data_IF_166617354067
#
_entry.id   IF_166617354067
#
_cell.length_a   1.000
_cell.length_b   1.000
_cell.length_c   1.000
_cell.angle_alpha   90.00
_cell.angle_beta   90.00
_cell.angle_gamma   90.00
#
_symmetry.space_group_name_H-M   'P 1'
#
loop_
_entity.id
_entity.type
_entity.pdbx_description
1 polymer ?
2 water ?
#
# COMPACT_ATOMS: atom_id res chain seq x y z
N UNK A 10 12.95 10.94 9.62
CA UNK A 10 12.75 10.56 8.17
C UNK A 10 13.98 9.88 7.59
N UNK A 11 13.78 8.81 6.81
CA UNK A 11 14.88 8.09 6.17
C UNK A 11 15.42 8.95 4.99
N UNK A 12 16.72 9.17 4.99
CA UNK A 12 17.36 9.96 3.94
C UNK A 12 17.96 9.07 2.86
N UNK A 13 18.22 9.62 1.65
CA UNK A 13 19.05 8.94 0.65
C UNK A 13 20.40 8.48 1.22
N UNK A 14 21.05 9.35 2.00
CA UNK A 14 22.28 9.00 2.71
C UNK A 14 22.17 7.74 3.62
N UNK A 15 21.14 7.64 4.45
CA UNK A 15 20.96 6.53 5.33
C UNK A 15 20.66 5.28 4.54
N UNK A 16 19.92 5.41 3.46
CA UNK A 16 19.62 4.27 2.60
C UNK A 16 20.91 3.73 1.98
N UNK A 17 21.74 4.66 1.53
CA UNK A 17 23.06 4.24 0.98
C UNK A 17 23.91 3.51 2.04
N UNK A 18 23.95 4.06 3.27
CA UNK A 18 24.67 3.46 4.40
C UNK A 18 24.17 2.06 4.75
N UNK A 19 22.85 1.85 4.77
CA UNK A 19 22.29 0.53 4.92
C UNK A 19 22.65 -0.40 3.78
N UNK A 20 22.68 0.09 2.54
CA UNK A 20 23.07 -0.73 1.42
C UNK A 20 24.53 -1.09 1.47
N UNK A 21 25.38 -0.19 1.96
CA UNK A 21 26.82 -0.46 2.08
C UNK A 21 26.97 -1.63 3.06
N UNK A 22 26.18 -1.66 4.13
CA UNK A 22 26.22 -2.77 5.11
C UNK A 22 25.85 -4.11 4.47
N UNK A 23 24.76 -4.12 3.70
CA UNK A 23 24.41 -5.29 2.97
C UNK A 23 25.52 -5.77 2.04
N UNK A 24 26.12 -4.89 1.24
CA UNK A 24 27.22 -5.22 0.37
C UNK A 24 28.44 -5.77 1.11
N UNK A 25 28.72 -5.27 2.29
CA UNK A 25 29.77 -5.83 3.11
C UNK A 25 29.46 -7.24 3.49
N UNK A 26 28.23 -7.50 3.90
CA UNK A 26 27.88 -8.90 4.25
C UNK A 26 27.94 -9.84 3.04
N UNK A 27 27.38 -9.37 1.91
CA UNK A 27 27.51 -10.09 0.67
C UNK A 27 28.97 -10.38 0.29
N UNK A 28 29.89 -9.42 0.41
CA UNK A 28 31.29 -9.74 0.06
C UNK A 28 31.92 -10.72 1.06
N UNK A 29 31.64 -10.55 2.35
CA UNK A 29 31.94 -11.57 3.37
C UNK A 29 31.49 -13.00 3.05
N UNK A 30 30.27 -13.14 2.55
CA UNK A 30 29.75 -14.45 2.26
C UNK A 30 30.59 -15.08 1.14
N UNK A 31 30.94 -14.26 0.13
CA UNK A 31 31.78 -14.71 -0.96
C UNK A 31 33.18 -15.18 -0.50
N UNK A 32 33.72 -14.63 0.59
CA UNK A 32 35.00 -15.13 1.17
C UNK A 32 34.79 -16.09 2.35
N UNK A 33 33.60 -16.65 2.49
CA UNK A 33 33.26 -17.57 3.59
C UNK A 33 33.51 -17.02 5.01
N UNK A 34 33.30 -15.70 5.19
CA UNK A 34 33.52 -15.02 6.46
C UNK A 34 32.24 -14.29 6.96
N UNK A 35 31.05 -14.78 6.58
CA UNK A 35 29.79 -14.16 6.96
C UNK A 35 29.62 -14.11 8.48
N UNK A 36 29.35 -12.91 9.00
CA UNK A 36 29.00 -12.72 10.39
C UNK A 36 27.47 -12.88 10.48
N UNK A 37 27.01 -14.08 10.86
CA UNK A 37 25.60 -14.38 10.82
C UNK A 37 24.77 -13.49 11.77
N UNK A 38 25.22 -13.29 13.01
CA UNK A 38 24.50 -12.44 13.96
C UNK A 38 24.46 -10.99 13.43
N UNK A 39 25.55 -10.55 12.83
CA UNK A 39 25.66 -9.25 12.19
C UNK A 39 24.76 -9.01 11.03
N UNK A 40 24.71 -9.94 10.10
CA UNK A 40 23.82 -9.75 8.96
C UNK A 40 22.34 -9.82 9.37
N UNK A 41 22.02 -10.68 10.34
CA UNK A 41 20.68 -10.76 10.80
C UNK A 41 20.23 -9.57 11.58
N UNK A 42 21.08 -9.04 12.44
CA UNK A 42 20.79 -7.86 13.19
C UNK A 42 20.65 -6.57 12.30
N UNK A 43 21.50 -6.46 11.30
CA UNK A 43 21.48 -5.41 10.34
C UNK A 43 20.20 -5.52 9.47
N UNK A 44 19.86 -6.73 9.05
CA UNK A 44 18.62 -6.93 8.27
C UNK A 44 17.38 -6.47 9.01
N UNK A 45 17.32 -6.80 10.28
CA UNK A 45 16.21 -6.34 11.08
C UNK A 45 16.09 -4.79 11.05
N UNK A 46 17.20 -4.06 11.28
CA UNK A 46 17.23 -2.58 11.18
C UNK A 46 16.73 -2.07 9.84
N UNK A 47 17.13 -2.75 8.80
CA UNK A 47 16.67 -2.41 7.48
C UNK A 47 15.16 -2.67 7.27
N UNK A 48 14.58 -3.70 7.87
CA UNK A 48 13.12 -3.89 7.78
C UNK A 48 12.36 -2.72 8.38
N UNK A 49 12.87 -2.24 9.51
CA UNK A 49 12.24 -1.12 10.22
C UNK A 49 12.35 0.15 9.39
N UNK A 50 13.53 0.40 8.85
CA UNK A 50 13.77 1.52 7.93
C UNK A 50 12.98 1.53 6.66
N UNK A 51 12.92 0.39 5.98
CA UNK A 51 12.20 0.28 4.72
C UNK A 51 10.70 0.45 4.98
N UNK A 52 10.21 -0.11 6.09
CA UNK A 52 8.79 0.11 6.39
C UNK A 52 8.43 1.62 6.39
N UNK A 53 9.28 2.39 7.04
CA UNK A 53 9.12 3.86 7.15
C UNK A 53 9.27 4.53 5.77
N UNK A 54 10.42 4.32 5.14
CA UNK A 54 10.81 4.86 3.83
C UNK A 54 9.72 4.77 2.78
N UNK A 55 9.14 3.57 2.65
CA UNK A 55 8.01 3.32 1.73
C UNK A 55 6.79 4.23 1.94
N UNK A 56 6.53 4.56 3.20
CA UNK A 56 5.35 5.36 3.58
C UNK A 56 5.55 6.86 3.24
N UNK A 57 6.82 7.25 3.09
CA UNK A 57 7.19 8.60 2.66
C UNK A 57 8.22 8.57 1.56
N UNK A 60 13.03 9.63 -0.69
CA UNK A 60 13.85 8.64 -1.40
C UNK A 60 13.25 8.21 -2.77
N UNK A 61 14.04 8.40 -3.84
CA UNK A 61 13.65 7.93 -5.17
C UNK A 61 13.06 6.54 -5.01
N UNK A 62 11.88 6.33 -5.56
CA UNK A 62 11.27 5.00 -5.60
C UNK A 62 12.18 4.00 -6.33
N UNK A 63 12.92 4.50 -7.31
CA UNK A 63 14.06 3.80 -7.88
C UNK A 63 14.96 3.14 -6.82
N UNK A 64 15.47 3.97 -5.93
CA UNK A 64 16.42 3.50 -4.92
C UNK A 64 15.73 2.55 -3.95
N UNK A 65 14.46 2.80 -3.65
CA UNK A 65 13.69 1.91 -2.77
C UNK A 65 13.51 0.52 -3.35
N UNK A 66 13.25 0.43 -4.65
CA UNK A 66 13.18 -0.88 -5.35
C UNK A 66 14.53 -1.63 -5.29
N UNK A 67 15.63 -0.90 -5.45
CA UNK A 67 16.95 -1.55 -5.52
C UNK A 67 17.31 -2.15 -4.16
N UNK A 68 16.78 -1.53 -3.11
CA UNK A 68 17.13 -1.82 -1.71
C UNK A 68 16.36 -3.05 -1.25
N UNK A 69 15.08 -3.09 -1.60
CA UNK A 69 14.24 -4.30 -1.43
C UNK A 69 14.93 -5.55 -2.10
N UNK A 70 15.43 -5.37 -3.33
CA UNK A 70 16.12 -6.43 -4.06
C UNK A 70 17.49 -6.81 -3.50
N UNK A 71 18.20 -5.85 -2.89
CA UNK A 71 19.48 -6.15 -2.25
C UNK A 71 19.26 -7.01 -1.02
N UNK A 72 18.22 -6.68 -0.30
CA UNK A 72 17.77 -7.43 0.85
C UNK A 72 17.45 -8.90 0.44
N UNK A 73 16.64 -9.04 -0.59
CA UNK A 73 16.40 -10.39 -1.16
C UNK A 73 17.71 -11.13 -1.56
N UNK A 74 18.67 -10.43 -2.17
CA UNK A 74 19.97 -11.06 -2.49
C UNK A 74 20.67 -11.58 -1.20
N UNK A 75 20.52 -10.79 -0.13
CA UNK A 75 21.15 -11.07 1.13
C UNK A 75 20.54 -12.27 1.80
N UNK A 76 19.23 -12.37 1.86
CA UNK A 76 18.59 -13.58 2.37
C UNK A 76 18.93 -14.81 1.55
N UNK A 77 19.12 -14.62 0.23
CA UNK A 77 19.47 -15.72 -0.68
C UNK A 77 20.85 -16.23 -0.29
N UNK A 78 21.76 -15.31 0.01
CA UNK A 78 23.09 -15.69 0.43
C UNK A 78 23.10 -16.36 1.79
N UNK A 79 22.23 -15.89 2.70
CA UNK A 79 22.10 -16.55 3.99
C UNK A 79 21.63 -18.04 3.85
N UNK A 80 20.67 -18.26 2.94
CA UNK A 80 20.12 -19.61 2.67
C UNK A 80 21.17 -20.56 2.11
N UNK A 81 21.94 -20.08 1.15
CA UNK A 81 23.03 -20.87 0.59
C UNK A 81 24.10 -21.08 1.64
N UNK A 82 24.27 -20.13 2.53
CA UNK A 82 25.34 -20.19 3.48
C UNK A 82 25.03 -21.34 4.38
N UNK A 83 23.76 -21.44 4.81
CA UNK A 83 23.29 -22.52 5.70
C UNK A 83 22.90 -23.79 4.99
N UNK A 84 22.54 -23.73 3.71
CA UNK A 84 22.37 -25.00 2.96
C UNK A 84 23.70 -25.75 3.06
N UNK A 85 24.76 -25.14 2.52
CA UNK A 85 26.10 -25.76 2.56
C UNK A 85 26.70 -25.69 3.95
N UNK A 104 22.64 -17.77 23.02
CA UNK A 104 23.19 -16.40 22.97
C UNK A 104 22.88 -15.72 21.65
N UNK A 105 23.14 -16.45 20.59
CA UNK A 105 22.54 -16.15 19.34
C UNK A 105 21.02 -16.06 19.54
N UNK A 106 20.43 -17.04 20.22
CA UNK A 106 18.99 -16.98 20.51
C UNK A 106 18.70 -15.69 21.29
N UNK A 107 19.48 -15.40 22.33
CA UNK A 107 19.14 -14.33 23.28
C UNK A 107 19.35 -12.92 22.74
N UNK A 108 20.43 -12.73 22.01
CA UNK A 108 20.79 -11.39 21.56
C UNK A 108 20.40 -11.12 20.12
N UNK A 109 20.21 -12.17 19.31
CA UNK A 109 19.90 -11.98 17.89
C UNK A 109 18.49 -12.38 17.54
N UNK A 110 18.12 -13.63 17.80
CA UNK A 110 16.78 -14.09 17.40
C UNK A 110 15.72 -13.41 18.24
N UNK A 111 15.88 -13.46 19.57
CA UNK A 111 14.83 -12.99 20.45
C UNK A 111 14.33 -11.52 20.22
N UNK A 112 15.23 -10.50 20.13
CA UNK A 112 14.78 -9.15 19.86
C UNK A 112 14.07 -8.95 18.54
N UNK A 113 14.53 -9.62 17.47
CA UNK A 113 13.82 -9.56 16.20
C UNK A 113 12.41 -10.21 16.26
N UNK A 114 12.35 -11.41 16.88
CA UNK A 114 11.09 -12.10 17.11
C UNK A 114 10.13 -11.19 17.88
N UNK A 115 10.61 -10.57 18.96
CA UNK A 115 9.74 -9.73 19.83
C UNK A 115 9.19 -8.53 19.07
N UNK A 116 10.04 -7.93 18.24
CA UNK A 116 9.61 -6.78 17.43
C UNK A 116 8.53 -7.19 16.41
N UNK A 117 8.74 -8.30 15.74
CA UNK A 117 7.81 -8.73 14.74
C UNK A 117 6.51 -9.23 15.39
N UNK A 118 6.63 -9.82 16.57
CA UNK A 118 5.46 -10.28 17.31
C UNK A 118 4.45 -9.14 17.53
N UNK A 119 4.97 -7.92 17.66
CA UNK A 119 4.10 -6.76 17.81
C UNK A 119 3.19 -6.53 16.58
N UNK A 120 3.59 -6.97 15.39
CA UNK A 120 2.73 -6.80 14.19
C UNK A 120 1.45 -7.61 14.31
N UNK A 121 1.50 -8.67 15.11
CA UNK A 121 0.46 -9.65 15.22
C UNK A 121 -0.68 -9.22 16.11
N UNK A 122 -0.52 -8.09 16.78
CA UNK A 122 -1.58 -7.53 17.59
C UNK A 122 -2.15 -6.20 17.02
N UNK A 123 -1.67 -5.83 15.86
CA UNK A 123 -2.00 -4.55 15.21
C UNK A 123 -3.08 -4.74 14.17
N UNK A 124 -3.92 -3.72 14.03
CA UNK A 124 -4.88 -3.60 12.93
C UNK A 124 -4.10 -3.30 11.65
N UNK A 125 -4.27 -4.09 10.60
CA UNK A 125 -3.53 -3.84 9.36
C UNK A 125 -4.38 -3.17 8.26
N UNK A 126 -3.71 -2.47 7.39
CA UNK A 126 -4.25 -1.99 6.12
C UNK A 126 -3.43 -2.56 5.01
N UNK A 127 -3.93 -2.39 3.78
CA UNK A 127 -3.28 -2.93 2.57
C UNK A 127 -1.84 -2.47 2.45
N UNK A 128 -1.57 -1.25 2.93
CA UNK A 128 -0.26 -0.68 2.86
C UNK A 128 0.75 -1.43 3.71
N UNK A 129 0.27 -2.35 4.54
CA UNK A 129 1.20 -3.13 5.38
C UNK A 129 1.67 -4.41 4.70
N UNK A 130 1.03 -4.82 3.60
CA UNK A 130 1.32 -6.08 3.06
C UNK A 130 2.82 -6.25 2.82
N UNK A 131 3.47 -5.29 2.14
CA UNK A 131 4.89 -5.42 1.83
C UNK A 131 5.77 -5.71 3.04
N UNK A 132 5.48 -5.07 4.14
CA UNK A 132 6.28 -5.18 5.29
C UNK A 132 5.98 -6.47 6.06
N UNK A 133 4.75 -6.96 5.99
CA UNK A 133 4.43 -8.26 6.56
C UNK A 133 5.05 -9.39 5.73
N UNK A 134 5.04 -9.28 4.42
CA UNK A 134 5.77 -10.20 3.57
C UNK A 134 7.27 -10.25 3.99
N UNK A 135 7.89 -9.10 4.16
CA UNK A 135 9.33 -9.03 4.54
C UNK A 135 9.53 -9.67 5.92
N UNK A 136 8.65 -9.37 6.87
CA UNK A 136 8.78 -9.89 8.23
C UNK A 136 8.62 -11.39 8.26
N UNK A 137 7.76 -11.93 7.42
CA UNK A 137 7.58 -13.32 7.31
C UNK A 137 8.83 -14.04 6.77
N UNK A 138 9.44 -13.48 5.73
CA UNK A 138 10.66 -14.03 5.16
C UNK A 138 11.75 -13.96 6.26
N UNK A 139 11.71 -12.91 7.07
CA UNK A 139 12.72 -12.77 8.12
C UNK A 139 12.59 -13.87 9.17
N UNK A 140 11.36 -14.18 9.61
CA UNK A 140 11.15 -15.24 10.58
C UNK A 140 11.51 -16.60 10.04
N UNK A 141 11.16 -16.83 8.78
CA UNK A 141 11.51 -18.03 8.10
C UNK A 141 13.04 -18.27 8.12
N UNK A 142 13.80 -17.22 7.90
CA UNK A 142 15.27 -17.26 7.86
C UNK A 142 15.81 -17.48 9.26
N UNK A 143 15.28 -16.79 10.25
CA UNK A 143 15.68 -17.03 11.63
C UNK A 143 15.47 -18.49 12.00
N UNK A 144 14.35 -19.05 11.59
CA UNK A 144 14.06 -20.40 11.86
C UNK A 144 15.05 -21.33 11.18
N UNK A 145 15.27 -21.12 9.91
CA UNK A 145 16.23 -21.92 9.14
C UNK A 145 17.64 -21.89 9.78
N UNK A 146 18.09 -20.71 10.16
CA UNK A 146 19.39 -20.57 10.75
C UNK A 146 19.44 -21.30 12.07
N UNK A 147 18.44 -21.10 12.90
CA UNK A 147 18.44 -21.73 14.20
C UNK A 147 18.39 -23.26 14.10
N UNK A 148 17.58 -23.77 13.17
CA UNK A 148 17.48 -25.21 12.95
C UNK A 148 18.85 -25.79 12.59
N UNK A 149 19.48 -25.20 11.58
CA UNK A 149 20.82 -25.62 11.10
C UNK A 149 21.85 -25.53 12.20
N UNK A 150 21.82 -24.44 12.94
CA UNK A 150 22.81 -24.17 13.97
C UNK A 150 22.71 -25.17 15.12
N UNK A 151 21.52 -25.66 15.42
CA UNK A 151 21.34 -26.59 16.56
C UNK A 151 21.47 -28.09 16.24
N UNK A 152 21.11 -28.46 15.00
CA UNK A 152 21.43 -29.77 14.39
C UNK A 152 22.72 -29.69 13.57
N UNK A 156 22.29 -33.49 20.74
CA UNK A 156 22.74 -32.36 21.54
C UNK A 156 21.86 -31.10 21.47
N UNK A 157 20.58 -31.22 21.11
CA UNK A 157 19.66 -30.07 21.08
C UNK A 157 18.99 -29.86 22.43
N UNK A 158 19.07 -28.64 22.95
CA UNK A 158 18.52 -28.35 24.27
C UNK A 158 16.99 -28.17 24.25
N UNK A 159 16.38 -28.39 25.42
CA UNK A 159 14.98 -28.11 25.63
C UNK A 159 14.70 -26.68 25.22
N UNK A 160 15.64 -25.76 25.52
CA UNK A 160 15.45 -24.34 25.37
C UNK A 160 15.37 -23.98 23.91
N UNK A 161 16.19 -24.66 23.11
CA UNK A 161 16.21 -24.50 21.66
C UNK A 161 14.89 -24.92 21.06
N UNK A 162 14.38 -26.07 21.51
CA UNK A 162 13.11 -26.53 21.03
C UNK A 162 11.96 -25.57 21.38
N UNK A 163 12.03 -24.96 22.56
CA UNK A 163 11.02 -23.97 22.99
C UNK A 163 11.05 -22.72 22.12
N UNK A 164 12.25 -22.26 21.80
CA UNK A 164 12.42 -21.10 20.88
C UNK A 164 12.01 -21.39 19.46
N UNK A 165 12.39 -22.56 18.93
CA UNK A 165 11.88 -23.06 17.65
C UNK A 165 10.35 -23.14 17.59
N UNK A 166 9.72 -23.63 18.65
CA UNK A 166 8.29 -23.55 18.75
C UNK A 166 7.72 -22.11 18.65
N UNK A 167 8.25 -21.21 19.45
CA UNK A 167 7.74 -19.86 19.56
C UNK A 167 7.87 -19.13 18.22
N UNK A 168 9.04 -19.33 17.61
CA UNK A 168 9.35 -18.78 16.33
C UNK A 168 8.42 -19.31 15.26
N UNK A 169 8.23 -20.62 15.24
CA UNK A 169 7.30 -21.23 14.31
C UNK A 169 5.84 -20.82 14.53
N UNK A 170 5.37 -20.74 15.79
CA UNK A 170 4.00 -20.29 16.05
C UNK A 170 3.81 -18.82 15.58
N UNK A 171 4.79 -17.95 15.84
CA UNK A 171 4.79 -16.57 15.34
C UNK A 171 4.73 -16.51 13.80
N UNK A 172 5.57 -17.32 13.17
CA UNK A 172 5.65 -17.36 11.70
C UNK A 172 4.36 -17.77 11.07
N UNK A 173 3.73 -18.78 11.61
CA UNK A 173 2.51 -19.22 11.05
C UNK A 173 1.32 -18.30 11.38
N UNK A 174 1.28 -17.73 12.57
CA UNK A 174 0.29 -16.71 12.89
C UNK A 174 0.41 -15.52 11.88
N UNK A 175 1.63 -15.09 11.62
CA UNK A 175 1.90 -14.01 10.64
C UNK A 175 1.39 -14.39 9.23
N UNK A 176 1.70 -15.62 8.80
CA UNK A 176 1.24 -16.23 7.54
C UNK A 176 -0.28 -16.13 7.38
N UNK A 177 -1.00 -16.49 8.43
CA UNK A 177 -2.44 -16.40 8.48
C UNK A 177 -2.96 -14.93 8.36
N UNK A 178 -2.41 -14.04 9.16
CA UNK A 178 -2.84 -12.61 9.14
C UNK A 178 -2.48 -12.00 7.80
N UNK A 179 -1.33 -12.37 7.26
CA UNK A 179 -0.93 -11.91 6.00
C UNK A 179 -1.85 -12.44 4.86
N UNK A 180 -2.16 -13.72 4.88
CA UNK A 180 -3.09 -14.31 3.87
C UNK A 180 -4.46 -13.60 3.92
N UNK A 181 -4.98 -13.35 5.12
CA UNK A 181 -6.26 -12.67 5.25
C UNK A 181 -6.18 -11.30 4.62
N UNK A 182 -5.13 -10.53 4.91
CA UNK A 182 -4.98 -9.23 4.36
C UNK A 182 -4.86 -9.21 2.83
N UNK A 183 -4.07 -10.14 2.30
CA UNK A 183 -3.92 -10.32 0.89
C UNK A 183 -5.25 -10.72 0.22
N UNK A 184 -6.02 -11.55 0.85
CA UNK A 184 -7.35 -11.87 0.28
C UNK A 184 -8.32 -10.70 0.26
N UNK A 185 -8.35 -9.92 1.33
CA UNK A 185 -9.06 -8.68 1.32
C UNK A 185 -8.60 -7.74 0.24
N UNK A 186 -7.29 -7.66 0.02
CA UNK A 186 -6.80 -6.82 -1.08
C UNK A 186 -7.22 -7.31 -2.49
N UNK A 187 -7.21 -8.62 -2.69
CA UNK A 187 -7.66 -9.26 -3.92
C UNK A 187 -9.10 -8.91 -4.15
N UNK A 188 -9.92 -8.98 -3.11
CA UNK A 188 -11.33 -8.59 -3.23
C UNK A 188 -11.51 -7.11 -3.55
N UNK A 189 -10.73 -6.24 -2.90
CA UNK A 189 -10.75 -4.81 -3.18
C UNK A 189 -10.34 -4.49 -4.61
N UNK A 190 -9.32 -5.15 -5.12
CA UNK A 190 -8.93 -4.95 -6.48
C UNK A 190 -10.02 -5.45 -7.45
N UNK A 191 -10.65 -6.55 -7.10
CA UNK A 191 -11.78 -7.08 -7.93
C UNK A 191 -12.95 -6.07 -7.96
N UNK A 192 -13.30 -5.50 -6.80
CA UNK A 192 -14.38 -4.52 -6.75
C UNK A 192 -14.02 -3.26 -7.52
N UNK A 193 -12.77 -2.87 -7.49
CA UNK A 193 -12.30 -1.73 -8.27
C UNK A 193 -12.53 -1.96 -9.73
N UNK A 194 -12.16 -3.14 -10.21
CA UNK A 194 -12.33 -3.45 -11.62
C UNK A 194 -13.80 -3.41 -12.07
N UNK A 195 -14.67 -3.99 -11.26
CA UNK A 195 -16.11 -4.07 -11.53
C UNK A 195 -16.70 -2.66 -11.58
N UNK A 196 -16.38 -1.83 -10.58
CA UNK A 196 -16.84 -0.42 -10.55
C UNK A 196 -16.40 0.39 -11.74
N UNK A 197 -15.14 0.28 -12.14
CA UNK A 197 -14.64 1.00 -13.26
C UNK A 197 -15.38 0.47 -14.50
N UNK A 198 -15.49 -0.84 -14.63
CA UNK A 198 -16.14 -1.41 -15.81
C UNK A 198 -17.60 -1.03 -15.89
N UNK A 199 -18.37 -1.17 -14.81
CA UNK A 199 -19.80 -0.74 -14.81
C UNK A 199 -20.04 0.74 -15.16
N UNK A 200 -19.08 1.59 -14.76
CA UNK A 200 -19.18 3.06 -14.94
C UNK A 200 -19.25 3.51 -16.43
N UNK A 201 -18.85 2.62 -17.36
CA UNK A 201 -18.84 2.88 -18.76
C UNK A 201 -20.19 3.30 -19.34
N UNK A 202 -21.28 2.90 -18.71
CA UNK A 202 -22.60 3.30 -19.16
C UNK A 202 -22.84 4.82 -19.02
N UNK A 203 -22.17 5.50 -18.07
CA UNK A 203 -22.38 6.93 -17.87
C UNK A 203 -21.12 7.80 -17.91
N UNK A 204 -19.96 7.19 -17.78
CA UNK A 204 -18.77 7.96 -17.48
C UNK A 204 -18.35 9.00 -18.53
N UNK A 205 -18.27 8.65 -19.80
CA UNK A 205 -17.74 9.59 -20.80
C UNK A 205 -18.71 10.74 -21.00
N UNK A 206 -20.02 10.42 -21.04
CA UNK A 206 -21.04 11.44 -21.27
C UNK A 206 -21.06 12.42 -20.06
N UNK A 207 -21.01 11.88 -18.84
CA UNK A 207 -20.94 12.71 -17.60
C UNK A 207 -19.67 13.59 -17.52
N UNK A 208 -18.50 13.04 -17.86
CA UNK A 208 -17.28 13.79 -17.88
C UNK A 208 -17.40 14.95 -18.81
N UNK A 209 -17.81 14.70 -20.06
CA UNK A 209 -17.97 15.73 -21.07
C UNK A 209 -19.00 16.78 -20.66
N UNK A 210 -20.10 16.33 -20.09
CA UNK A 210 -21.13 17.22 -19.65
C UNK A 210 -20.63 18.18 -18.52
N UNK A 211 -19.82 17.64 -17.61
CA UNK A 211 -19.26 18.39 -16.47
C UNK A 211 -18.21 19.35 -17.01
N UNK A 212 -17.36 18.88 -17.92
CA UNK A 212 -16.38 19.75 -18.63
C UNK A 212 -17.03 20.94 -19.26
N UNK A 213 -18.10 20.72 -20.03
CA UNK A 213 -18.81 21.80 -20.64
C UNK A 213 -19.38 22.77 -19.60
N UNK A 214 -19.94 22.23 -18.53
CA UNK A 214 -20.38 23.05 -17.34
C UNK A 214 -19.25 24.00 -16.88
N UNK A 215 -18.13 23.41 -16.55
CA UNK A 215 -17.02 24.13 -15.98
C UNK A 215 -16.45 25.12 -16.98
N UNK A 216 -16.47 24.78 -18.27
CA UNK A 216 -15.95 25.68 -19.28
C UNK A 216 -16.82 26.89 -19.62
N UNK A 217 -18.12 26.76 -19.44
CA UNK A 217 -19.04 27.78 -19.88
C UNK A 217 -19.79 28.45 -18.71
N UNK A 218 -19.40 28.11 -17.48
CA UNK A 218 -20.14 28.42 -16.25
C UNK A 218 -20.14 29.94 -16.09
N UNK A 219 -21.32 30.56 -15.95
CA UNK A 219 -21.39 31.99 -15.55
C UNK A 219 -20.85 32.19 -14.10
N UNK A 220 -20.37 33.38 -13.85
CA UNK A 220 -19.98 33.80 -12.51
C UNK A 220 -21.22 33.70 -11.59
N UNK A 221 -21.03 33.11 -10.41
CA UNK A 221 -22.07 33.16 -9.37
C UNK A 221 -22.12 34.57 -8.76
N UNK A 222 -23.33 35.08 -8.71
CA UNK A 222 -23.66 36.35 -8.10
C UNK A 222 -24.24 36.12 -6.71
N UNK A 223 -23.90 37.00 -5.79
CA UNK A 223 -24.25 36.84 -4.40
C UNK A 223 -25.31 37.79 -3.99
N UNK A 224 -25.63 38.74 -4.85
CA UNK A 224 -26.65 39.72 -4.57
C UNK A 224 -27.95 39.42 -5.28
N UNK A 225 -28.94 40.22 -4.96
CA UNK A 225 -30.28 40.10 -5.51
C UNK A 225 -30.67 41.35 -6.26
N UNK A 226 -29.69 42.21 -6.57
CA UNK A 226 -29.96 43.44 -7.33
C UNK A 226 -30.58 43.11 -8.67
N UNK A 227 -31.53 43.92 -9.13
CA UNK A 227 -32.17 43.70 -10.42
C UNK A 227 -31.16 43.64 -11.61
N UNK A 228 -30.10 44.45 -11.54
CA UNK A 228 -29.04 44.47 -12.56
C UNK A 228 -28.22 43.18 -12.67
N UNK A 229 -28.32 42.24 -11.72
CA UNK A 229 -27.72 40.90 -11.92
C UNK A 229 -28.79 39.78 -12.15
N UNK A 230 -30.06 40.16 -12.36
CA UNK A 230 -31.14 39.20 -12.55
C UNK A 230 -30.90 38.36 -13.82
N UNK A 231 -30.49 38.99 -14.92
CA UNK A 231 -30.11 38.21 -16.11
C UNK A 231 -28.94 37.26 -15.88
N UNK A 232 -27.86 37.74 -15.26
CA UNK A 232 -26.75 36.82 -14.89
C UNK A 232 -27.29 35.62 -14.06
N UNK A 233 -28.14 35.88 -13.08
CA UNK A 233 -28.61 34.82 -12.22
C UNK A 233 -29.54 33.81 -12.97
N UNK A 234 -30.34 34.31 -13.91
CA UNK A 234 -31.14 33.45 -14.80
C UNK A 234 -30.20 32.61 -15.73
N UNK A 235 -29.17 33.24 -16.31
CA UNK A 235 -28.08 32.49 -16.97
C UNK A 235 -27.48 31.30 -16.11
N UNK A 236 -27.15 31.52 -14.82
CA UNK A 236 -26.66 30.48 -13.86
C UNK A 236 -27.63 29.25 -13.89
N UNK A 237 -28.93 29.52 -13.73
CA UNK A 237 -29.94 28.48 -13.61
C UNK A 237 -30.07 27.73 -14.96
N UNK A 238 -30.03 28.47 -16.06
CA UNK A 238 -30.25 27.86 -17.36
C UNK A 238 -29.07 26.92 -17.68
N UNK A 239 -27.87 27.40 -17.38
CA UNK A 239 -26.65 26.64 -17.61
C UNK A 239 -26.61 25.33 -16.79
N UNK A 240 -26.82 25.45 -15.47
CA UNK A 240 -27.09 24.23 -14.64
C UNK A 240 -28.09 23.24 -15.29
N UNK A 241 -29.21 23.78 -15.76
CA UNK A 241 -30.30 22.91 -16.24
C UNK A 241 -29.93 22.11 -17.52
N UNK A 242 -29.13 22.72 -18.40
CA UNK A 242 -28.61 21.98 -19.58
C UNK A 242 -27.82 20.73 -19.12
N UNK A 243 -26.87 20.95 -18.20
CA UNK A 243 -26.02 19.89 -17.72
C UNK A 243 -26.87 18.83 -17.02
N UNK A 244 -27.79 19.25 -16.16
CA UNK A 244 -28.64 18.25 -15.48
C UNK A 244 -29.46 17.40 -16.45
N UNK A 245 -29.90 17.95 -17.58
CA UNK A 245 -30.65 17.12 -18.50
C UNK A 245 -29.78 16.11 -19.28
N UNK A 246 -28.56 16.51 -19.64
CA UNK A 246 -27.60 15.60 -20.30
C UNK A 246 -27.29 14.33 -19.47
N UNK A 247 -27.28 14.47 -18.15
CA UNK A 247 -26.98 13.35 -17.24
C UNK A 247 -28.21 12.83 -16.44
N UNK A 248 -29.41 13.32 -16.79
CA UNK A 248 -30.65 12.95 -16.11
C UNK A 248 -30.87 11.44 -16.01
N UNK A 249 -30.49 10.68 -17.03
CA UNK A 249 -30.74 9.22 -17.04
C UNK A 249 -29.69 8.45 -16.19
N UNK A 250 -28.68 9.14 -15.71
CA UNK A 250 -27.56 8.50 -15.01
C UNK A 250 -27.56 8.75 -13.53
N UNK A 251 -28.54 9.48 -13.02
CA UNK A 251 -28.41 10.04 -11.66
C UNK A 251 -28.40 8.95 -10.57
N UNK A 252 -29.23 7.92 -10.75
CA UNK A 252 -29.26 6.78 -9.81
C UNK A 252 -27.92 6.04 -9.83
N UNK A 253 -27.46 5.72 -11.04
CA UNK A 253 -26.16 4.99 -11.20
C UNK A 253 -25.00 5.71 -10.56
N UNK A 254 -24.96 7.04 -10.74
CA UNK A 254 -23.84 7.82 -10.24
C UNK A 254 -23.92 7.89 -8.73
N UNK A 255 -25.13 7.92 -8.19
CA UNK A 255 -25.29 7.96 -6.74
C UNK A 255 -24.92 6.61 -6.09
N UNK A 256 -25.32 5.53 -6.72
CA UNK A 256 -24.95 4.21 -6.24
C UNK A 256 -23.47 3.89 -6.45
N UNK A 257 -22.90 4.47 -7.49
CA UNK A 257 -21.47 4.41 -7.72
C UNK A 257 -20.66 4.91 -6.49
N UNK A 258 -20.98 6.10 -6.01
CA UNK A 258 -20.20 6.72 -4.97
C UNK A 258 -20.35 6.11 -3.59
N UNK A 259 -21.49 5.47 -3.33
CA UNK A 259 -21.71 4.65 -2.15
C UNK A 259 -20.65 3.57 -2.06
N UNK A 260 -20.33 2.96 -3.20
CA UNK A 260 -19.31 1.90 -3.25
C UNK A 260 -17.92 2.47 -3.36
N UNK A 261 -17.73 3.57 -4.10
CA UNK A 261 -16.38 4.01 -4.44
C UNK A 261 -15.66 4.73 -3.32
N UNK A 262 -16.40 5.46 -2.49
CA UNK A 262 -15.75 6.22 -1.46
C UNK A 262 -15.04 5.39 -0.40
N UNK A 263 -15.72 4.42 0.18
CA UNK A 263 -15.05 3.52 1.11
C UNK A 263 -13.88 2.77 0.50
N UNK A 264 -13.99 2.40 -0.78
CA UNK A 264 -12.90 1.67 -1.45
C UNK A 264 -11.69 2.55 -1.63
N UNK A 265 -11.88 3.81 -2.08
CA UNK A 265 -10.78 4.75 -2.10
C UNK A 265 -10.05 4.92 -0.77
N UNK A 266 -10.77 4.94 0.35
CA UNK A 266 -10.16 5.07 1.68
C UNK A 266 -9.32 3.82 2.00
N UNK A 267 -9.84 2.65 1.59
CA UNK A 267 -9.12 1.40 1.79
C UNK A 267 -7.86 1.33 0.95
N UNK A 268 -7.90 1.92 -0.22
CA UNK A 268 -6.73 1.90 -1.13
C UNK A 268 -5.73 2.98 -0.85
N UNK A 269 -6.14 4.07 -0.20
CA UNK A 269 -5.20 5.10 0.18
C UNK A 269 -4.67 5.98 -0.96
N UNK A 270 -3.61 6.71 -0.68
CA UNK A 270 -3.07 7.59 -1.65
C UNK A 270 -1.56 7.39 -1.86
N UNK A 271 -0.97 6.36 -1.28
CA UNK A 271 0.47 6.20 -1.36
C UNK A 271 0.81 5.53 -2.68
N UNK A 272 2.08 5.60 -3.07
CA UNK A 272 2.62 4.72 -4.17
C UNK A 272 2.32 3.26 -3.90
N UNK A 273 1.92 2.53 -4.94
CA UNK A 273 1.49 1.11 -4.80
C UNK A 273 2.13 0.18 -5.81
N UNK A 274 3.19 0.67 -6.45
CA UNK A 274 3.63 0.24 -7.79
C UNK A 274 3.44 -1.24 -8.20
N UNK A 275 2.25 -1.74 -7.84
CA UNK A 275 1.36 -2.25 -8.82
C UNK A 275 0.84 -0.96 -9.45
N UNK A 276 1.50 -0.54 -10.51
CA UNK A 276 1.18 0.65 -11.27
C UNK A 276 -0.09 0.47 -12.07
N UNK A 277 -0.54 -0.77 -12.27
CA UNK A 277 -1.89 -0.97 -12.81
C UNK A 277 -2.89 -0.52 -11.73
N UNK A 278 -2.67 -0.96 -10.50
CA UNK A 278 -3.52 -0.66 -9.38
C UNK A 278 -3.59 0.84 -9.14
N UNK A 279 -2.46 1.54 -9.15
CA UNK A 279 -2.49 2.97 -8.94
C UNK A 279 -3.24 3.65 -10.09
N UNK A 280 -3.05 3.21 -11.33
CA UNK A 280 -3.82 3.79 -12.43
C UNK A 280 -5.33 3.60 -12.26
N UNK A 281 -5.72 2.39 -11.92
CA UNK A 281 -7.12 2.07 -11.67
C UNK A 281 -7.63 2.92 -10.50
N UNK A 282 -6.87 2.96 -9.43
CA UNK A 282 -7.29 3.77 -8.27
C UNK A 282 -7.58 5.24 -8.63
N UNK A 283 -6.70 5.84 -9.39
CA UNK A 283 -6.88 7.23 -9.75
C UNK A 283 -7.99 7.42 -10.80
N UNK A 284 -8.25 6.39 -11.61
CA UNK A 284 -9.44 6.39 -12.49
C UNK A 284 -10.66 6.40 -11.64
N UNK A 285 -10.70 5.51 -10.64
CA UNK A 285 -11.84 5.53 -9.72
C UNK A 285 -12.04 6.88 -8.98
N UNK A 286 -10.96 7.51 -8.56
CA UNK A 286 -11.04 8.78 -7.91
C UNK A 286 -11.66 9.91 -8.82
N UNK A 287 -11.16 10.00 -10.05
CA UNK A 287 -11.72 10.88 -11.10
C UNK A 287 -13.22 10.64 -11.35
N UNK A 288 -13.59 9.38 -11.52
CA UNK A 288 -14.99 9.06 -11.74
C UNK A 288 -15.85 9.47 -10.57
N UNK A 289 -15.30 9.31 -9.37
CA UNK A 289 -16.02 9.67 -8.14
C UNK A 289 -16.25 11.20 -8.05
N UNK A 290 -15.27 12.00 -8.43
CA UNK A 290 -15.42 13.45 -8.35
C UNK A 290 -16.50 13.91 -9.33
N UNK A 291 -16.49 13.34 -10.54
CA UNK A 291 -17.55 13.58 -11.56
C UNK A 291 -18.93 13.28 -10.98
N UNK A 292 -19.09 12.06 -10.48
CA UNK A 292 -20.34 11.65 -9.86
C UNK A 292 -20.77 12.54 -8.73
N UNK A 293 -19.82 12.90 -7.85
CA UNK A 293 -20.17 13.72 -6.67
C UNK A 293 -20.55 15.14 -7.08
N UNK A 294 -19.82 15.73 -8.01
CA UNK A 294 -20.14 17.07 -8.54
C UNK A 294 -21.53 17.14 -9.14
N UNK A 295 -21.87 16.11 -9.92
CA UNK A 295 -23.15 16.02 -10.61
C UNK A 295 -24.29 15.69 -9.66
N UNK A 296 -24.00 14.88 -8.64
CA UNK A 296 -24.91 14.56 -7.54
C UNK A 296 -25.23 15.88 -6.75
N UNK A 297 -24.21 16.66 -6.37
CA UNK A 297 -24.39 17.97 -5.68
C UNK A 297 -25.15 19.03 -6.51
N UNK A 298 -24.89 19.04 -7.81
CA UNK A 298 -25.47 20.03 -8.75
C UNK A 298 -26.99 19.80 -8.88
N UNK A 299 -27.37 18.54 -8.94
CA UNK A 299 -28.76 18.15 -8.95
C UNK A 299 -29.51 18.51 -7.67
N UNK A 300 -28.87 18.32 -6.53
CA UNK A 300 -29.47 18.77 -5.26
C UNK A 300 -29.58 20.31 -5.14
N UNK A 301 -28.60 21.05 -5.68
CA UNK A 301 -28.62 22.52 -5.67
C UNK A 301 -29.77 23.10 -6.52
N UNK A 302 -30.09 22.36 -7.61
CA UNK A 302 -31.16 22.71 -8.56
C UNK A 302 -32.16 21.53 -8.69
#
# INVERSE_FOLDING_TARGET
GPVDSTDVRRITPKKLRELSDLLRTHLSSAATKQLDMGGVLSDLDTMLVALDKAEREGGVDKDQLKSFNSLILKTYRVIEDYVKGREGDTKNSSTEVSPYHRSNFMLSIVEPSLQRIQKHLDQTHSFSDIGSLVRAHKHLETLLEVLVTLSQQGQPVSSETYGFLNRLAEAKITLSQQLNTLQQQQESAKAQLSILINRSGSWADVARQSLQRFDSTRPVVKFGTEQYTAIHRQMMAAHAAITLQEVSEFTDDMRNFTVDSIPLLIQLGRSSLMDEHLVEQREKLRELTTIAERLNRLEREWM
#
